data_IF_789395973329
#
_entry.id   IF_789395973329
#
_cell.length_a   1.000
_cell.length_b   1.000
_cell.length_c   1.000
_cell.angle_alpha   90.00
_cell.angle_beta   90.00
_cell.angle_gamma   90.00
#
_symmetry.space_group_name_H-M   'P 1'
#
loop_
_entity.id
_entity.type
_entity.pdbx_description
1 polymer ?
#
# COMPACT_ATOMS: atom_id res chain seq x y z
N UNK A 1 2.18 18.93 -19.51
CA UNK A 1 3.21 18.27 -18.74
C UNK A 1 2.58 16.81 -17.85
N UNK A 2 3.57 15.60 -18.12
CA UNK A 2 2.96 14.49 -18.19
C UNK A 2 2.78 13.88 -16.43
N UNK A 3 1.73 13.29 -15.86
CA UNK A 3 1.09 13.23 -14.65
C UNK A 3 2.01 12.87 -14.08
N UNK A 4 2.44 13.60 -12.57
CA UNK A 4 4.15 13.27 -11.51
C UNK A 4 4.34 11.41 -11.45
N UNK A 5 3.16 10.88 -11.38
CA UNK A 5 3.21 9.64 -11.09
C UNK A 5 3.96 8.18 -12.24
N UNK A 6 3.11 8.96 -13.34
CA UNK A 6 3.46 8.03 -14.52
C UNK A 6 5.66 8.20 -14.56
N UNK A 7 6.17 9.13 -14.44
CA UNK A 7 7.28 8.84 -14.17
C UNK A 7 7.71 8.04 -12.83
N UNK A 8 7.20 8.20 -11.84
CA UNK A 8 7.67 6.92 -10.44
C UNK A 8 7.42 5.76 -10.87
N UNK A 9 5.96 5.23 -11.53
CA UNK A 9 6.18 3.98 -12.07
C UNK A 9 6.86 3.70 -12.53
N UNK A 10 7.21 4.74 -13.67
CA UNK A 10 8.66 4.16 -14.79
C UNK A 10 9.84 4.08 -14.15
N UNK A 11 10.27 4.51 -13.21
CA UNK A 11 11.46 4.16 -12.30
C UNK A 11 11.47 3.02 -11.31
N UNK A 12 10.57 3.28 -10.59
CA UNK A 12 9.93 1.57 -9.79
C UNK A 12 10.42 0.54 -11.02
N UNK A 13 9.22 0.37 -11.68
CA UNK A 13 9.63 -0.57 -12.75
C UNK A 13 11.21 -1.03 -13.18
N UNK A 14 11.77 0.13 -13.72
CA UNK A 14 12.94 0.25 -14.05
C UNK A 14 14.16 -0.63 -12.46
N UNK A 15 13.97 0.02 -11.58
CA UNK A 15 14.49 -0.93 -10.17
C UNK A 15 14.04 -1.97 -10.27
N UNK A 16 13.11 -2.69 -10.34
CA UNK A 16 12.41 -3.78 -10.05
C UNK A 16 13.18 -4.80 -11.68
N UNK A 17 13.11 -4.53 -12.73
CA UNK A 17 13.83 -5.01 -13.55
C UNK A 17 15.26 -5.11 -13.34
N UNK A 18 15.98 -4.14 -13.00
CA UNK A 18 17.27 -4.21 -12.59
C UNK A 18 18.00 -5.21 -11.49
N UNK A 19 16.99 -5.50 -10.55
CA UNK A 19 17.08 -5.82 -9.52
C UNK A 19 17.24 -7.49 -9.27
N UNK A 20 15.85 -7.81 -10.55
CA UNK A 20 15.66 -9.04 -10.86
C UNK A 20 17.23 -9.88 -11.74
N UNK A 21 17.46 -8.77 -12.71
CA UNK A 21 18.75 -8.97 -13.43
C UNK A 21 19.83 -9.32 -12.72
N UNK A 22 20.12 -8.26 -11.62
CA UNK A 22 20.94 -8.66 -10.44
C UNK A 22 21.31 -9.71 -9.87
N UNK A 23 20.07 -9.98 -9.23
CA UNK A 23 19.32 -11.24 -8.67
C UNK A 23 19.67 -12.83 -9.44
N UNK A 24 19.13 -12.82 -10.72
CA UNK A 24 19.38 -13.73 -11.61
C UNK A 24 21.20 -13.94 -12.35
N UNK A 25 22.33 -12.98 -12.21
CA UNK A 25 23.16 -12.70 -12.60
C UNK A 25 23.56 -13.71 -11.34
N UNK A 26 23.62 -13.07 -10.24
CA UNK A 26 23.79 -13.27 -8.71
C UNK A 26 24.16 -15.54 -8.50
N UNK A 27 22.61 -15.56 -8.77
CA UNK A 27 22.03 -17.21 -8.87
C UNK A 27 22.98 -17.78 -9.70
N UNK A 28 23.27 -17.46 -10.62
CA UNK A 28 24.09 -18.15 -11.82
C UNK A 28 25.78 -18.44 -11.65
N UNK A 29 26.09 -17.15 -10.57
CA UNK A 29 27.62 -16.96 -10.38
C UNK A 29 27.58 -18.56 -9.10
N UNK A 30 26.68 -18.27 -8.40
CA UNK A 30 26.72 -18.90 -7.06
C UNK A 30 26.83 -20.62 -7.57
N UNK A 31 25.77 -20.57 -8.83
CA UNK A 31 25.68 -22.60 -9.61
C UNK A 31 27.51 -22.31 -10.18
N UNK A 32 28.19 -21.21 -11.14
CA UNK A 32 29.33 -21.55 -11.00
C UNK A 32 30.39 -21.58 -10.18
N UNK A 33 30.83 -20.99 -8.43
CA UNK A 33 31.23 -21.32 -7.78
C UNK A 33 31.15 -22.47 -7.36
N UNK A 34 30.07 -22.95 -6.78
CA UNK A 34 29.51 -24.04 -6.26
C UNK A 34 30.52 -25.48 -7.27
N UNK A 35 30.67 -25.02 -8.50
CA UNK A 35 31.47 -25.73 -9.70
C UNK A 35 32.66 -25.70 -9.00
N UNK A 36 33.48 -24.56 -8.74
CA UNK A 36 34.39 -24.50 -8.72
C UNK A 36 35.07 -24.84 -7.43
N UNK A 37 34.40 -24.70 -5.96
CA UNK A 37 34.68 -25.30 -4.66
C UNK A 37 34.68 -26.87 -5.24
N UNK A 38 33.57 -27.52 -5.84
CA UNK A 38 33.96 -28.73 -6.01
C UNK A 38 34.78 -29.25 -6.56
N UNK A 39 35.50 -29.01 -7.55
CA UNK A 39 36.80 -28.69 -8.01
C UNK A 39 37.66 -28.83 -7.32
N UNK A 40 38.02 -27.71 -6.89
CA UNK A 40 38.99 -27.52 -5.94
C UNK A 40 38.91 -28.20 -4.40
N UNK A 41 37.59 -29.27 -4.03
CA UNK A 41 37.82 -30.18 -3.30
C UNK A 41 38.64 -31.50 -3.73
N UNK A 42 38.19 -31.54 -5.00
CA UNK A 42 38.39 -32.99 -5.38
C UNK A 42 40.02 -32.70 -6.67
N UNK A 43 40.25 -31.15 -6.60
CA UNK A 43 41.88 -31.33 -6.92
C UNK A 43 42.77 -31.52 -5.55
N UNK A 44 42.66 -31.01 -3.93
CA UNK A 44 43.20 -30.98 -3.14
C UNK A 44 42.98 -32.57 -1.69
N UNK A 45 41.45 -33.33 -2.90
CA UNK A 45 41.91 -34.37 -2.04
C UNK A 45 42.53 -35.15 -2.80
N UNK A 46 43.27 -35.57 -3.94
CA UNK A 46 43.78 -36.18 -4.63
C UNK A 46 43.03 -36.91 -5.72
N UNK A 47 41.44 -36.71 -6.16
CA UNK A 47 40.49 -37.09 -6.56
C UNK A 47 40.85 -37.07 -8.24
N UNK A 48 41.02 -35.78 -8.13
CA UNK A 48 41.39 -35.03 -9.32
C UNK A 48 43.06 -34.40 -9.85
N UNK A 49 43.98 -33.94 -10.72
CA UNK A 49 44.78 -33.83 -10.91
C UNK A 49 44.51 -32.44 -11.14
N UNK A 50 45.55 -31.35 -10.32
CA UNK A 50 45.19 -29.88 -10.40
C UNK A 50 44.57 -28.97 -11.67
N UNK A 51 45.07 -30.26 -13.08
CA UNK A 51 44.96 -29.43 -14.68
C UNK A 51 44.80 -27.45 -14.57
N UNK A 52 44.47 -27.02 -15.58
CA UNK A 52 44.32 -26.01 -15.26
C UNK A 52 43.27 -24.91 -14.59
N UNK A 53 43.05 -25.66 -13.72
CA UNK A 53 42.13 -25.24 -12.54
C UNK A 53 42.80 -23.99 -11.72
N UNK A 54 42.67 -23.15 -11.34
CA UNK A 54 42.91 -21.62 -11.04
C UNK A 54 42.05 -21.09 -9.65
N UNK A 55 42.90 -21.04 -8.31
CA UNK A 55 41.99 -20.88 -7.27
C UNK A 55 41.79 -19.25 -7.30
N UNK A 56 41.92 -18.51 -8.88
CA UNK A 56 41.58 -17.47 -8.95
C UNK A 56 40.23 -17.39 -9.49
N UNK A 57 39.79 -18.65 -9.94
CA UNK A 57 38.49 -18.82 -10.12
C UNK A 57 37.19 -18.66 -9.14
N UNK A 58 37.58 -19.33 -7.54
CA UNK A 58 37.09 -19.61 -6.57
C UNK A 58 36.73 -17.79 -6.35
N UNK A 59 37.98 -17.23 -6.71
CA UNK A 59 37.98 -15.62 -5.45
C UNK A 59 37.07 -15.02 -6.41
N UNK A 60 37.01 -14.75 -7.77
CA UNK A 60 36.61 -14.42 -8.78
C UNK A 60 35.20 -14.53 -8.70
N UNK A 61 34.54 -16.10 -8.54
CA UNK A 61 32.99 -15.77 -8.63
C UNK A 61 32.44 -15.41 -7.20
N UNK A 62 33.57 -15.69 -5.91
CA UNK A 62 32.88 -15.10 -4.67
C UNK A 62 32.95 -13.64 -4.83
N UNK A 63 33.60 -12.80 -5.60
CA UNK A 63 33.45 -11.34 -5.65
C UNK A 63 32.44 -11.13 -7.00
N UNK A 64 32.51 -11.63 -7.75
CA UNK A 64 30.69 -10.97 -8.33
C UNK A 64 29.82 -11.55 -7.82
N UNK A 65 29.78 -12.94 -7.09
CA UNK A 65 28.32 -12.61 -6.32
C UNK A 65 28.34 -11.72 -5.22
N UNK A 66 29.33 -11.35 -5.00
CA UNK A 66 29.17 -10.07 -3.62
C UNK A 66 28.84 -8.81 -4.41
N UNK A 67 29.48 -8.86 -5.59
CA UNK A 67 28.92 -7.17 -6.22
C UNK A 67 26.98 -7.24 -6.68
N UNK A 68 26.41 -8.45 -7.32
CA UNK A 68 25.45 -8.49 -7.78
C UNK A 68 24.54 -8.44 -6.56
N UNK A 69 25.06 -9.53 -5.16
CA UNK A 69 24.26 -9.50 -4.44
C UNK A 69 24.05 -7.88 -3.61
N UNK A 70 24.85 -6.90 -3.37
CA UNK A 70 24.93 -5.38 -3.28
C UNK A 70 23.97 -4.82 -4.04
N UNK A 71 24.23 -4.79 -5.36
CA UNK A 71 23.11 -4.23 -6.12
C UNK A 71 21.78 -5.17 -5.97
N UNK A 72 21.62 -6.63 -5.48
CA UNK A 72 20.14 -6.25 -5.29
C UNK A 72 19.46 -5.79 -3.90
N UNK A 73 20.83 -5.48 -2.65
CA UNK A 73 20.13 -5.25 -1.43
C UNK A 73 19.90 -3.76 -1.88
N UNK A 74 21.11 -2.68 -2.72
CA UNK A 74 20.34 -1.23 -2.96
C UNK A 74 19.21 -0.63 -3.47
N UNK A 75 18.78 -2.24 -4.73
CA UNK A 75 17.57 -1.82 -5.24
C UNK A 75 16.57 -2.11 -4.70
N UNK A 76 16.26 -2.88 -3.61
CA UNK A 76 15.31 -3.74 -2.77
C UNK A 76 15.18 -2.13 -1.54
N UNK A 77 16.10 -1.47 -1.26
CA UNK A 77 16.34 -0.02 -0.57
C UNK A 77 15.64 0.79 -1.08
N UNK A 78 16.00 1.25 -2.38
CA UNK A 78 15.34 1.80 -2.93
C UNK A 78 14.09 1.92 -3.19
N UNK A 79 13.79 0.53 -3.75
CA UNK A 79 12.19 0.55 -4.30
C UNK A 79 11.34 0.85 -3.00
N UNK A 80 11.73 0.20 -1.35
CA UNK A 80 11.08 0.45 -0.49
C UNK A 80 11.15 2.24 -0.01
N UNK A 81 11.88 2.89 -0.43
CA UNK A 81 12.22 4.43 0.36
C UNK A 81 11.00 5.19 -0.88
N UNK A 82 11.18 4.77 -2.52
CA UNK A 82 9.86 5.18 -3.54
C UNK A 82 9.04 5.11 -3.16
N UNK A 83 8.68 3.66 -2.33
CA UNK A 83 7.09 3.10 -2.04
C UNK A 83 6.46 4.23 -1.07
N UNK A 84 6.95 4.53 0.09
CA UNK A 84 7.25 5.32 1.23
C UNK A 84 6.91 7.13 0.79
N UNK A 85 7.87 7.26 -0.13
CA UNK A 85 7.44 8.64 -0.76
C UNK A 85 6.04 8.62 -1.86
N UNK A 86 5.96 7.87 -2.39
CA UNK A 86 4.73 8.03 -3.52
C UNK A 86 3.66 7.49 -1.96
N UNK A 87 3.61 7.00 -1.11
CA UNK A 87 2.39 7.33 -0.48
C UNK A 87 2.33 8.30 0.15
N UNK A 88 3.46 9.64 1.30
CA UNK A 88 3.44 10.61 1.04
C UNK A 88 2.52 11.81 0.13
N UNK A 89 3.78 11.06 -0.86
CA UNK A 89 2.87 12.31 -1.94
C UNK A 89 1.65 11.98 -2.63
N UNK A 90 1.08 10.96 -2.20
CA UNK A 90 -0.49 10.86 -2.27
C UNK A 90 -1.11 11.44 -0.98
N UNK A 91 -1.05 11.01 0.12
CA UNK A 91 -1.68 11.91 1.01
C UNK A 91 -1.47 13.26 0.71
N UNK A 92 -0.58 13.54 0.14
CA UNK A 92 -0.51 15.49 0.07
C UNK A 92 -1.47 15.37 -0.62
N UNK A 93 -1.04 15.14 -1.95
CA UNK A 93 -2.35 15.57 -3.15
C UNK A 93 -3.36 15.32 -3.06
N UNK A 94 -3.85 14.02 -1.84
CA UNK A 94 -5.09 14.20 -1.51
C UNK A 94 -6.03 15.42 -0.42
N UNK A 95 -5.52 15.38 0.30
CA UNK A 95 -5.18 16.72 1.23
C UNK A 95 -5.20 18.06 0.30
N UNK A 96 -4.78 18.51 -0.42
CA UNK A 96 -4.56 19.82 -1.57
C UNK A 96 -5.64 19.84 -2.31
N UNK A 97 -6.04 18.20 -2.71
CA UNK A 97 -7.19 18.41 -3.22
C UNK A 97 -8.48 18.73 -3.03
N UNK A 98 -8.64 17.83 -1.62
CA UNK A 98 -9.87 18.21 -1.60
C UNK A 98 -10.00 19.96 -0.24
N UNK A 99 -8.88 20.71 -0.63
CA UNK A 99 -9.08 22.06 0.34
C UNK A 99 -8.49 21.94 1.69
N UNK A 100 -7.77 20.98 2.06
CA UNK A 100 -6.89 21.00 3.50
C UNK A 100 -6.02 21.51 3.03
N UNK A 101 -5.50 21.98 3.93
CA UNK A 101 -4.15 23.07 4.12
C UNK A 101 -3.55 23.01 5.30
N UNK A 102 -2.06 22.88 5.29
CA UNK A 102 -1.59 23.36 6.28
C UNK A 102 -1.53 25.05 7.23
N UNK A 103 -1.79 24.98 8.51
CA UNK A 103 -1.80 26.18 8.69
C UNK A 103 -0.93 26.37 10.11
N UNK A 104 -0.13 27.53 10.00
CA UNK A 104 0.86 27.94 11.15
C UNK A 104 0.20 27.98 12.42
N UNK A 105 -1.39 28.82 12.47
CA UNK A 105 -2.05 29.11 13.32
C UNK A 105 -3.56 29.11 13.51
N UNK A 106 -3.99 27.79 13.93
CA UNK A 106 -3.88 26.90 14.64
C UNK A 106 -2.39 25.83 13.84
N UNK A 107 -2.04 25.62 14.43
CA UNK A 107 -0.87 24.28 13.64
C UNK A 107 -1.23 23.28 13.15
N UNK A 108 -0.95 22.95 12.20
CA UNK A 108 -0.73 21.61 11.25
C UNK A 108 -2.39 21.73 10.61
N UNK A 109 -2.47 20.38 9.70
CA UNK A 109 -3.45 20.10 9.16
C UNK A 109 -5.18 20.54 9.48
N UNK A 110 -5.56 21.53 8.65
CA UNK A 110 -7.05 21.90 8.44
C UNK A 110 -7.58 21.67 7.26
N UNK A 111 -9.00 21.38 7.35
CA UNK A 111 -9.74 21.34 6.43
C UNK A 111 -11.12 22.23 7.20
N UNK A 112 -11.61 23.20 6.06
CA UNK A 112 -13.00 23.71 5.69
C UNK A 112 -14.02 22.90 5.26
N UNK A 113 -15.14 22.13 6.25
CA UNK A 113 -15.86 21.95 5.64
C UNK A 113 -16.81 22.95 4.64
N UNK A 114 -17.97 22.32 3.74
CA UNK A 114 -18.74 23.57 2.69
C UNK A 114 -19.46 24.15 3.90
N UNK A 115 -19.73 23.80 4.87
CA UNK A 115 -20.48 24.53 5.94
C UNK A 115 -20.14 25.76 7.22
N UNK A 116 -18.31 26.16 6.67
CA UNK A 116 -17.85 26.77 6.94
C UNK A 116 -17.21 26.52 8.58
N UNK A 117 -17.24 25.41 8.95
CA UNK A 117 -16.63 25.05 9.86
C UNK A 117 -15.12 23.90 9.91
N UNK A 118 -13.83 24.82 10.82
CA UNK A 118 -12.75 23.97 10.29
C UNK A 118 -12.40 23.10 11.27
N UNK A 119 -11.82 22.32 10.46
CA UNK A 119 -11.53 20.71 11.31
C UNK A 119 -10.26 20.47 11.45
N UNK A 120 -9.73 20.77 12.63
CA UNK A 120 -8.07 20.25 12.66
C UNK A 120 -8.10 18.69 12.23
N UNK A 121 -7.13 18.17 10.97
CA UNK A 121 -6.59 17.00 10.59
C UNK A 121 -5.65 16.05 10.98
N UNK A 122 -4.75 17.15 12.28
CA UNK A 122 -3.46 16.51 12.58
C UNK A 122 -1.89 17.37 12.89
N UNK A 123 -1.07 17.23 13.42
CA UNK A 123 0.18 17.65 13.12
C UNK A 123 0.60 18.34 11.82
N UNK A 124 1.21 19.07 11.42
CA UNK A 124 2.05 19.23 9.94
C UNK A 124 2.97 18.04 9.41
N UNK A 125 3.31 16.87 10.91
CA UNK A 125 4.21 16.02 10.18
C UNK A 125 3.35 14.97 9.96
N UNK A 126 2.26 14.86 10.18
CA UNK A 126 0.93 13.56 10.17
C UNK A 126 0.53 13.79 8.73
N UNK A 127 0.96 14.16 7.75
CA UNK A 127 0.34 14.36 6.53
C UNK A 127 -0.54 12.92 6.20
N UNK A 128 -0.19 11.37 6.43
CA UNK A 128 -0.76 10.40 6.29
C UNK A 128 -2.47 10.60 7.55
N UNK A 129 -1.71 10.65 8.66
CA UNK A 129 -3.25 10.63 9.30
C UNK A 129 -4.35 11.40 8.85
N UNK A 130 -3.60 13.17 8.37
CA UNK A 130 -4.55 14.09 8.38
C UNK A 130 -5.43 13.60 7.06
N UNK A 131 -4.60 13.05 5.69
CA UNK A 131 -5.59 12.78 4.99
C UNK A 131 -6.53 11.24 5.33
N UNK A 132 -6.28 10.44 6.34
CA UNK A 132 -7.15 9.44 6.72
C UNK A 132 -8.34 9.96 7.34
N UNK A 133 -7.72 11.01 7.95
CA UNK A 133 -9.00 12.09 8.80
C UNK A 133 -9.84 12.54 8.25
N UNK A 134 -9.43 13.18 7.37
CA UNK A 134 -9.99 13.86 5.77
C UNK A 134 -10.79 12.85 5.27
N UNK A 135 -10.46 12.10 4.71
CA UNK A 135 -11.82 10.87 4.15
C UNK A 135 -12.76 10.55 5.16
N UNK A 136 -12.29 10.11 6.29
CA UNK A 136 -13.37 9.62 7.11
C UNK A 136 -14.87 10.96 7.37
N UNK A 137 -14.28 12.30 7.44
CA UNK A 137 -14.91 13.54 7.19
C UNK A 137 -15.60 13.82 6.24
N UNK A 138 -15.32 13.69 5.03
CA UNK A 138 -15.97 13.46 3.66
C UNK A 138 -17.30 12.29 3.30
N UNK A 139 -16.35 10.88 4.19
CA UNK A 139 -17.85 9.54 4.34
C UNK A 139 -18.56 9.94 4.98
N UNK A 140 -18.64 10.68 6.03
CA UNK A 140 -19.48 10.69 7.28
C UNK A 140 -20.64 11.99 6.55
N UNK A 141 -20.18 13.05 5.74
CA UNK A 141 -21.02 13.58 5.48
C UNK A 141 -21.92 13.76 4.65
N UNK A 142 -21.93 12.46 3.85
CA UNK A 142 -22.53 11.57 2.31
C UNK A 142 -23.49 11.20 2.95
N UNK A 143 -24.34 11.74 4.07
CA UNK A 143 -25.63 11.38 5.06
C UNK A 143 -26.94 11.25 3.40
N UNK A 144 -27.73 10.41 3.20
CA UNK A 144 -28.49 10.31 2.16
C UNK A 144 -29.53 11.32 2.78
N UNK A 145 -30.26 12.23 1.68
CA UNK A 145 -31.42 13.12 2.53
C UNK A 145 -32.63 12.20 1.89
N UNK A 146 -32.97 11.92 3.66
CA UNK A 146 -33.57 11.24 4.05
C UNK A 146 -35.22 12.17 3.25
N UNK A 147 -35.68 11.65 2.42
CA UNK A 147 -37.15 11.64 1.49
C UNK A 147 -38.07 11.71 2.95
N UNK A 148 -38.59 13.04 3.34
CA UNK A 148 -39.42 13.10 4.16
C UNK A 148 -41.10 12.69 3.68
N UNK A 149 -41.63 11.71 4.08
CA UNK A 149 -42.48 10.91 3.61
C UNK A 149 -43.85 12.09 3.89
N UNK A 150 -44.28 12.53 3.34
CA UNK A 150 -45.44 13.66 3.30
C UNK A 150 -46.65 12.75 3.00
N UNK A 151 -47.33 12.50 4.32
CA UNK A 151 -48.52 11.83 4.22
C UNK A 151 -49.99 12.99 3.71
N UNK A 152 -50.51 12.35 2.38
CA UNK A 152 -51.97 12.53 2.62
C UNK A 152 -52.35 12.21 1.66
N UNK A 153 -53.07 10.96 2.17
CA UNK A 153 -54.62 10.45 1.85
C UNK A 153 -55.49 10.58 0.74
N UNK A 154 -55.91 9.29 0.31
CA UNK A 154 -57.26 9.16 0.01
C UNK A 154 -57.74 8.12 0.12
N UNK A 155 -58.76 8.28 0.45
CA UNK A 155 -60.20 7.22 1.02
C UNK A 155 -60.61 6.55 -0.26
N UNK A 156 -61.17 5.05 -0.35
CA UNK A 156 -62.36 5.16 -0.61
C UNK A 156 -62.20 3.29 -0.53
N UNK A 157 -63.59 2.92 0.61
CA UNK A 157 -64.76 1.68 0.23
C UNK A 157 -63.81 0.84 1.18
N UNK A 158 -65.20 0.30 1.88
CA UNK A 158 -65.54 -1.58 2.47
C UNK A 158 -66.15 -1.34 3.83
N UNK A 159 -67.17 -1.00 4.19
CA UNK A 159 -68.29 -1.31 4.96
C UNK A 159 -68.35 -2.81 5.23
N UNK A 160 -68.54 -2.85 6.67
CA UNK A 160 -69.66 -4.34 7.00
C UNK A 160 -68.69 -5.07 7.83
N UNK A 161 -68.95 -5.34 9.32
CA UNK A 161 -69.03 -6.50 10.07
C UNK A 161 -68.35 -6.68 11.41
N UNK A 162 -69.23 -6.18 12.45
CA UNK A 162 -69.29 -6.94 13.58
C UNK A 162 -68.73 -7.07 14.30
N UNK A 163 -68.90 -6.38 15.89
CA UNK A 163 -68.27 -6.60 17.32
C UNK A 163 -69.88 -6.90 18.07
N UNK A 164 -69.48 -7.93 19.17
CA UNK A 164 -68.40 -7.18 19.98
C UNK A 164 -68.33 -8.92 20.95
N UNK A 165 -67.65 -8.89 21.88
CA UNK A 165 -67.97 -9.51 23.17
C UNK A 165 -66.40 -10.62 23.24
N UNK A 166 -65.58 -10.11 24.15
CA UNK A 166 -64.59 -11.15 25.18
C UNK A 166 -65.52 -11.95 26.41
N UNK A 167 -64.76 -12.52 27.46
CA UNK A 167 -63.24 -12.14 27.19
C UNK A 167 -62.58 -13.79 28.06
N UNK A 168 -61.22 -13.81 28.16
CA UNK A 168 -60.21 -14.59 28.92
C UNK A 168 -60.41 -16.14 28.61
N UNK A 169 -59.01 -16.64 28.55
CA UNK A 169 -58.41 -16.78 29.70
C UNK A 169 -56.97 -17.78 28.93
N UNK A 170 -55.96 -17.97 30.07
CA UNK A 170 -54.46 -17.71 29.72
C UNK A 170 -54.58 -19.66 30.14
N UNK A 171 -53.54 -20.43 30.27
CA UNK A 171 -52.33 -20.82 29.43
C UNK A 171 -51.83 -22.03 29.27
N UNK A 172 -50.92 -22.91 28.89
CA UNK A 172 -50.07 -24.18 29.46
C UNK A 172 -50.41 -25.23 27.90
N UNK A 173 -49.61 -25.98 27.45
CA UNK A 173 -47.73 -26.09 28.17
C UNK A 173 -47.05 -26.69 26.52
#
# INVERSE_FOLDING_TARGET
MPPKNATAAAVGKTLEDRREQARDAALKELKALRNDLNTLEAVLSGRRKKADFSPFDVVHGAFEIFRHAASVFEAEDLLAACARELEAAKALEYLQRHGANELVKPAGWHWISPRGEMHCLGKADETEKAAEKLALLLQSGRRPKRRDKTAEANSDGGDVGDAPVGPAVSPQA
#
